data_IF_954928085225
#
_entry.id   IF_954928085225
#
_cell.length_a   1.000
_cell.length_b   1.000
_cell.length_c   1.000
_cell.angle_alpha   90.00
_cell.angle_beta   90.00
_cell.angle_gamma   90.00
#
_symmetry.space_group_name_H-M   'P 1'
#
loop_
_entity.id
_entity.type
_entity.pdbx_description
1 polymer ?
#
# COMPACT_ATOMS: atom_id res chain seq x y z
N UNK A 1 -9.50 -23.18 -17.17
CA UNK A 1 -10.65 -22.70 -18.29
C UNK A 1 -10.67 -21.62 -18.35
N UNK A 2 -9.76 -20.20 -18.57
CA UNK A 2 -9.71 -19.33 -18.53
C UNK A 2 -9.05 -18.27 -19.80
N UNK A 3 -8.48 -19.55 -20.76
CA UNK A 3 -7.07 -19.11 -22.26
C UNK A 3 -8.25 -19.78 -23.29
N UNK A 4 -8.88 -20.00 -22.99
CA UNK A 4 -9.37 -20.80 -24.73
C UNK A 4 -10.36 -19.41 -25.30
N UNK A 5 -11.10 -18.43 -24.12
CA UNK A 5 -12.02 -17.25 -24.81
C UNK A 5 -11.60 -16.13 -25.40
N UNK A 6 -9.96 -15.78 -25.14
CA UNK A 6 -9.41 -14.88 -25.68
C UNK A 6 -8.98 -14.83 -27.14
N UNK A 7 -9.39 -16.49 -28.07
CA UNK A 7 -8.83 -16.38 -29.05
C UNK A 7 -10.21 -15.92 -30.29
N UNK A 8 -11.03 -16.40 -29.64
CA UNK A 8 -12.52 -16.43 -30.18
C UNK A 8 -12.53 -14.40 -30.77
N UNK A 9 -11.90 -13.92 -29.82
CA UNK A 9 -12.22 -11.78 -30.49
C UNK A 9 -11.31 -11.88 -31.44
N UNK A 10 -10.48 -12.36 -31.73
CA UNK A 10 -9.54 -11.86 -32.54
C UNK A 10 -9.68 -12.69 -34.03
N UNK A 11 -10.75 -13.33 -34.94
CA UNK A 11 -10.64 -14.05 -35.91
C UNK A 11 -11.67 -13.50 -36.62
N UNK A 12 -12.84 -12.52 -35.46
CA UNK A 12 -13.71 -11.99 -36.18
C UNK A 12 -13.56 -10.18 -37.33
N UNK A 13 -12.23 -9.73 -37.35
CA UNK A 13 -11.35 -8.78 -38.01
C UNK A 13 -11.20 -8.72 -39.27
N UNK A 14 -11.19 -9.83 -40.09
CA UNK A 14 -11.09 -10.31 -41.43
C UNK A 14 -12.06 -10.88 -42.14
N UNK A 15 -12.70 -10.04 -43.48
CA UNK A 15 -13.38 -10.08 -44.44
C UNK A 15 -14.50 -9.46 -44.59
N UNK A 16 -13.81 -7.73 -45.11
CA UNK A 16 -14.55 -7.19 -46.39
C UNK A 16 -14.05 -6.10 -46.95
N UNK A 17 -13.21 -6.33 -47.65
CA UNK A 17 -13.18 -5.70 -49.23
C UNK A 17 -14.61 -4.33 -48.55
N UNK A 18 -13.62 -3.37 -50.07
CA UNK A 18 -12.50 -2.61 -50.65
C UNK A 18 -12.51 -1.46 -51.06
N UNK A 19 -11.11 -0.67 -51.07
CA UNK A 19 -10.74 0.32 -51.72
C UNK A 19 -11.25 1.70 -51.67
N UNK A 20 -10.59 1.95 -50.57
CA UNK A 20 -9.65 3.80 -50.80
C UNK A 20 -8.58 3.59 -50.56
N UNK A 21 -7.51 4.25 -51.20
CA UNK A 21 -5.89 4.21 -50.88
C UNK A 21 -5.67 4.43 -49.56
N UNK A 22 -4.57 4.12 -48.83
CA UNK A 22 -4.26 4.83 -47.83
C UNK A 22 -4.07 5.91 -48.21
N UNK A 23 -4.46 7.25 -46.27
CA UNK A 23 -3.21 7.76 -46.29
C UNK A 23 -1.86 7.32 -45.51
N UNK A 24 -0.40 7.49 -45.96
CA UNK A 24 0.30 7.18 -45.64
C UNK A 24 0.75 7.54 -43.59
N UNK A 25 1.16 6.45 -42.89
CA UNK A 25 1.06 6.48 -41.81
C UNK A 25 1.97 7.56 -40.96
N UNK A 26 0.87 8.17 -40.61
CA UNK A 26 1.71 9.54 -39.71
C UNK A 26 1.28 9.05 -38.40
N UNK A 27 1.68 8.95 -37.56
CA UNK A 27 1.51 8.69 -36.06
C UNK A 27 0.03 9.49 -35.72
N UNK A 28 -0.69 8.26 -35.46
CA UNK A 28 -2.17 8.52 -34.88
C UNK A 28 -2.33 9.04 -33.87
N UNK A 29 -1.16 8.61 -33.17
CA UNK A 29 -0.58 8.93 -31.31
C UNK A 29 -0.43 10.75 -31.34
N UNK A 30 -0.22 11.20 -32.21
CA UNK A 30 0.14 12.83 -32.37
C UNK A 30 -1.26 13.89 -32.47
N UNK A 31 -2.70 13.29 -32.82
CA UNK A 31 -3.56 13.87 -33.40
C UNK A 31 -5.02 13.63 -32.54
N UNK A 32 -5.60 14.71 -32.22
CA UNK A 32 -6.54 14.47 -31.38
C UNK A 32 -7.30 15.99 -31.03
N UNK A 33 -8.55 16.24 -30.65
CA UNK A 33 -9.24 17.10 -30.75
C UNK A 33 -9.02 17.47 -29.17
N UNK A 34 -8.85 18.69 -28.72
CA UNK A 34 -8.69 19.27 -27.29
C UNK A 34 -10.15 20.03 -26.85
N UNK A 35 -10.96 19.72 -25.94
CA UNK A 35 -11.74 20.35 -25.07
C UNK A 35 -10.98 21.18 -23.73
N UNK A 36 -11.14 22.12 -23.54
CA UNK A 36 -10.67 23.05 -22.55
C UNK A 36 -12.21 23.47 -22.37
N UNK A 37 -12.90 23.62 -20.95
CA UNK A 37 -13.93 24.00 -20.29
C UNK A 37 -13.52 24.67 -19.18
N UNK A 38 -14.60 25.37 -18.37
CA UNK A 38 -14.56 25.91 -16.63
C UNK A 38 -14.25 24.74 -16.11
N UNK A 39 -13.95 23.39 -16.25
CA UNK A 39 -14.19 22.06 -14.98
C UNK A 39 -12.92 21.15 -15.10
N UNK A 40 -12.75 21.34 -16.53
CA UNK A 40 -11.72 20.05 -17.38
C UNK A 40 -10.81 20.65 -18.17
N UNK A 41 -9.71 19.77 -18.67
CA UNK A 41 -9.11 19.56 -19.85
C UNK A 41 -9.37 18.17 -20.40
N UNK A 42 -9.82 18.17 -21.55
CA UNK A 42 -9.92 16.61 -22.41
C UNK A 42 -8.62 16.66 -23.85
N UNK A 43 -8.28 15.70 -23.95
CA UNK A 43 -7.66 15.21 -25.45
C UNK A 43 -9.02 13.95 -25.69
N UNK A 44 -9.46 14.35 -27.02
CA UNK A 44 -10.39 13.12 -27.82
C UNK A 44 -9.49 12.89 -28.73
N UNK A 45 -8.87 11.44 -28.90
CA UNK A 45 -8.12 11.04 -29.73
C UNK A 45 -8.58 10.50 -30.73
N UNK A 46 -8.15 10.57 -32.47
CA UNK A 46 -9.09 9.94 -34.01
C UNK A 46 -9.70 8.93 -33.48
N UNK A 47 -9.23 7.85 -32.79
CA UNK A 47 -9.71 6.39 -32.00
C UNK A 47 -10.95 6.42 -31.62
N UNK A 48 -11.52 7.87 -31.03
CA UNK A 48 -12.66 8.16 -29.92
C UNK A 48 -11.69 7.90 -28.11
N UNK A 49 -11.22 7.26 -28.01
CA UNK A 49 -10.12 7.55 -26.89
C UNK A 49 -9.87 8.84 -26.35
N UNK A 50 -9.69 8.98 -25.34
CA UNK A 50 -9.89 10.31 -24.22
C UNK A 50 -9.20 10.20 -23.17
N UNK A 51 -8.32 11.56 -22.91
CA UNK A 51 -7.70 11.71 -21.49
C UNK A 51 -8.44 12.63 -20.84
N UNK A 52 -8.86 12.98 -19.45
CA UNK A 52 -9.25 13.92 -19.05
C UNK A 52 -8.62 14.22 -17.43
N UNK A 53 -8.25 15.27 -17.40
CA UNK A 53 -8.59 16.19 -15.90
C UNK A 53 -9.12 17.23 -15.89
N UNK A 54 -9.74 17.23 -14.20
CA UNK A 54 -10.13 18.04 -13.81
C UNK A 54 -9.85 18.97 -13.02
N UNK A 55 -10.02 20.79 -13.30
CA UNK A 55 -8.71 21.75 -12.97
C UNK A 55 -8.64 21.34 -11.48
N UNK A 56 -9.53 21.15 -10.64
CA UNK A 56 -9.41 21.28 -9.09
C UNK A 56 -8.10 19.69 -8.96
N UNK A 57 -8.47 18.67 -9.98
CA UNK A 57 -6.97 17.83 -9.59
C UNK A 57 -5.67 17.98 -10.59
N UNK A 58 -5.73 19.16 -10.74
CA UNK A 58 -4.31 19.28 -11.42
C UNK A 58 -3.53 19.85 -10.52
N UNK A 59 -2.07 19.60 -10.36
CA UNK A 59 -1.40 19.90 -8.76
C UNK A 59 -0.32 20.52 -10.00
N UNK A 60 0.35 19.99 -10.82
CA UNK A 60 1.29 20.59 -11.35
C UNK A 60 1.33 20.19 -13.10
N UNK A 61 1.60 21.36 -13.58
CA UNK A 61 1.89 21.15 -15.09
C UNK A 61 3.09 21.47 -15.90
N UNK A 62 3.65 20.42 -16.71
CA UNK A 62 4.85 19.92 -16.90
C UNK A 62 4.99 20.13 -18.63
N UNK A 63 5.85 20.18 -19.62
CA UNK A 63 6.15 20.06 -20.69
C UNK A 63 7.07 19.22 -21.08
N UNK A 64 6.93 18.47 -21.91
CA UNK A 64 7.86 17.34 -22.40
C UNK A 64 8.20 17.75 -23.85
N UNK A 65 9.63 17.82 -23.97
CA UNK A 65 10.43 17.46 -25.65
C UNK A 65 10.81 16.15 -25.91
N UNK A 66 10.64 14.66 -26.58
CA UNK A 66 11.14 13.72 -26.52
C UNK A 66 12.22 13.86 -27.88
N UNK A 67 13.57 12.72 -27.60
CA UNK A 67 14.22 12.83 -28.34
C UNK A 67 14.14 11.89 -29.37
N UNK A 68 13.78 12.15 -30.81
CA UNK A 68 13.80 11.24 -32.08
C UNK A 68 12.45 10.88 -32.45
N UNK A 69 12.15 10.36 -33.24
CA UNK A 69 10.70 9.94 -33.59
C UNK A 69 9.37 10.65 -34.09
N UNK A 70 9.93 12.40 -33.09
CA UNK A 70 8.77 13.10 -33.55
C UNK A 70 9.43 14.43 -33.87
N UNK A 71 8.56 15.16 -35.02
CA UNK A 71 9.27 16.59 -35.42
C UNK A 71 9.64 17.30 -34.60
N UNK A 72 10.69 17.66 -35.34
CA UNK A 72 11.25 18.97 -33.66
C UNK A 72 10.59 19.56 -32.88
N UNK A 73 9.77 20.29 -33.69
CA UNK A 73 8.75 21.44 -32.87
C UNK A 73 7.76 20.59 -31.73
N UNK A 74 7.25 19.42 -32.35
CA UNK A 74 6.44 18.73 -31.37
C UNK A 74 6.80 18.71 -29.55
N UNK A 75 6.09 19.39 -28.82
CA UNK A 75 6.29 19.23 -27.52
C UNK A 75 4.89 18.74 -26.29
N UNK A 76 4.89 18.25 -25.39
CA UNK A 76 3.68 17.78 -24.80
C UNK A 76 3.46 19.05 -23.71
N UNK A 77 2.18 19.08 -23.41
CA UNK A 77 2.25 19.65 -22.64
C UNK A 77 1.08 18.56 -21.31
N UNK A 78 1.67 18.44 -20.24
CA UNK A 78 0.78 17.41 -19.46
C UNK A 78 0.67 18.14 -18.13
N UNK A 79 -0.84 17.54 -17.97
CA UNK A 79 -1.44 18.32 -17.06
C UNK A 79 -1.68 17.25 -15.94
N UNK A 80 -1.28 17.36 -14.77
CA UNK A 80 -0.83 15.98 -13.66
C UNK A 80 -1.47 16.25 -12.61
N UNK A 81 -1.71 15.35 -11.29
CA UNK A 81 -1.94 15.32 -10.54
C UNK A 81 -1.13 14.03 -9.54
N UNK A 82 -0.97 14.24 -8.43
CA UNK A 82 -0.45 13.47 -7.58
C UNK A 82 -1.08 12.05 -6.88
N UNK A 83 -2.38 12.17 -7.36
CA UNK A 83 -3.72 11.00 -7.16
C UNK A 83 -4.45 9.89 -8.60
N UNK A 84 -3.74 11.16 -9.82
CA UNK A 84 -4.66 10.73 -11.11
C UNK A 84 -3.91 10.51 -12.36
N UNK A 85 -4.38 9.48 -13.42
CA UNK A 85 -3.43 9.64 -14.28
C UNK A 85 -3.34 11.04 -14.96
N UNK A 86 -2.20 11.45 -16.31
CA UNK A 86 -2.28 12.77 -16.44
C UNK A 86 -3.23 12.88 -17.37
N UNK A 87 -3.37 14.21 -17.83
CA UNK A 87 -4.06 14.14 -19.48
C UNK A 87 -2.70 15.03 -20.27
N UNK A 88 -2.21 14.48 -21.32
CA UNK A 88 -1.04 14.71 -22.04
C UNK A 88 -1.41 15.33 -23.58
N UNK A 89 -1.51 16.51 -23.70
CA UNK A 89 -1.63 17.20 -24.84
C UNK A 89 -0.49 17.17 -25.95
N UNK A 90 -0.49 16.87 -26.87
CA UNK A 90 0.47 17.15 -28.22
C UNK A 90 -0.39 18.55 -28.50
N UNK A 91 1.34 19.47 -28.95
CA UNK A 91 1.48 20.27 -29.44
C UNK A 91 0.95 20.62 -31.33
N UNK A 92 0.65 19.40 -31.69
CA UNK A 92 0.22 18.87 -33.00
C UNK A 92 -1.59 18.68 -32.61
N UNK A 93 -2.52 18.63 -31.51
CA UNK A 93 -3.73 18.34 -31.24
C UNK A 93 -4.47 19.73 -31.66
N UNK A 94 -5.67 19.59 -32.30
CA UNK A 94 -6.83 20.57 -32.64
C UNK A 94 -7.01 21.12 -31.48
N UNK A 95 -7.08 23.27 -31.20
CA UNK A 95 -7.57 23.20 -30.31
C UNK A 95 -6.07 23.41 -29.48
N UNK A 96 -5.07 23.41 -29.85
CA UNK A 96 -3.51 23.20 -28.87
C UNK A 96 -3.72 24.87 -28.11
N UNK A 97 -3.78 26.18 -29.23
CA UNK A 97 -3.98 27.18 -29.30
C UNK A 97 -4.94 27.98 -27.48
N UNK A 98 -6.02 26.54 -27.53
CA UNK A 98 -6.66 27.14 -25.87
C UNK A 98 -5.90 26.53 -25.20
N UNK A 99 -4.91 25.59 -25.01
CA UNK A 99 -3.85 24.85 -23.90
C UNK A 99 -2.93 26.61 -23.80
N UNK A 100 -2.22 27.01 -24.76
CA UNK A 100 -1.60 27.96 -24.25
C UNK A 100 -2.23 29.37 -23.87
N UNK A 101 -3.51 29.35 -24.24
CA UNK A 101 -4.65 30.37 -24.22
C UNK A 101 -4.44 30.28 -22.45
N UNK A 102 -4.58 29.25 -21.91
CA UNK A 102 -4.93 28.73 -20.67
C UNK A 102 -3.99 29.05 -19.24
N UNK A 103 -2.78 28.57 -19.93
CA UNK A 103 -1.45 28.18 -19.82
C UNK A 103 -0.79 30.15 -19.11
N UNK A 104 -1.11 30.72 -20.52
CA UNK A 104 -0.46 32.12 -20.56
C UNK A 104 -1.29 33.24 -19.51
N UNK A 105 -2.64 32.55 -19.15
CA UNK A 105 -3.79 33.31 -18.63
C UNK A 105 -3.77 32.71 -16.77
N UNK A 106 -2.75 31.93 -16.58
CA UNK A 106 -2.49 30.94 -15.23
C UNK A 106 -1.76 31.84 -14.39
N UNK A 107 -2.41 32.19 -13.04
CA UNK A 107 -1.74 32.36 -11.85
C UNK A 107 -0.47 31.69 -11.43
N UNK A 108 0.98 32.30 -11.64
CA UNK A 108 2.13 31.83 -10.99
C UNK A 108 2.49 30.82 -12.00
N UNK A 109 2.25 30.73 -13.37
CA UNK A 109 3.13 30.50 -14.92
C UNK A 109 4.22 31.07 -14.86
N UNK A 110 5.47 30.63 -14.79
CA UNK A 110 6.27 31.47 -15.02
C UNK A 110 6.84 31.50 -17.00
N UNK A 111 5.90 32.59 -17.33
CA UNK A 111 6.14 32.64 -18.68
C UNK A 111 6.90 32.96 -19.47
N UNK A 112 8.21 33.40 -18.83
CA UNK A 112 9.70 33.58 -19.48
C UNK A 112 10.24 32.14 -19.55
N UNK A 113 10.01 31.13 -18.55
CA UNK A 113 10.72 29.81 -18.70
C UNK A 113 9.58 29.08 -19.71
N UNK A 114 8.64 29.35 -19.74
CA UNK A 114 7.18 29.12 -20.49
C UNK A 114 7.89 28.75 -22.18
N UNK A 115 8.07 30.26 -22.15
CA UNK A 115 8.62 30.97 -23.68
C UNK A 115 10.05 29.97 -24.20
N UNK A 116 10.76 29.98 -22.66
CA UNK A 116 12.32 29.70 -23.52
C UNK A 116 12.13 27.93 -23.64
N UNK A 117 11.12 27.16 -23.17
CA UNK A 117 10.58 25.99 -23.52
C UNK A 117 9.91 25.42 -24.80
N UNK A 118 9.16 27.08 -25.40
CA UNK A 118 8.12 26.58 -26.41
C UNK A 118 9.54 26.81 -27.42
N UNK A 119 10.48 27.77 -27.25
CA UNK A 119 11.09 28.16 -28.37
C UNK A 119 12.56 27.50 -28.44
N UNK A 120 12.75 26.42 -27.40
CA UNK A 120 13.94 25.53 -27.52
C UNK A 120 14.32 24.67 -28.42
N UNK A 121 14.95 24.05 -29.03
CA UNK A 121 14.52 22.76 -30.11
C UNK A 121 15.48 21.92 -29.37
N UNK A 122 15.83 22.38 -28.31
CA UNK A 122 16.92 20.40 -27.71
C UNK A 122 15.61 19.65 -26.72
N UNK A 123 15.55 18.53 -26.48
CA UNK A 123 15.14 17.78 -26.09
C UNK A 123 15.17 18.00 -24.33
N UNK A 124 13.41 17.89 -23.60
CA UNK A 124 13.95 18.21 -22.23
C UNK A 124 12.73 16.98 -21.47
N UNK A 125 12.94 16.47 -20.17
CA UNK A 125 11.66 15.90 -19.43
C UNK A 125 11.35 16.48 -18.43
N UNK A 126 10.05 16.55 -18.16
CA UNK A 126 9.44 16.90 -16.99
C UNK A 126 9.59 18.50 -16.40
N UNK A 127 9.88 19.69 -17.72
CA UNK A 127 9.91 20.69 -17.31
C UNK A 127 8.67 21.68 -16.87
N UNK A 128 8.77 22.01 -15.46
CA UNK A 128 8.13 22.32 -14.94
C UNK A 128 7.21 23.70 -15.03
N UNK A 129 5.92 24.23 -15.58
CA UNK A 129 5.57 25.10 -15.80
C UNK A 129 4.81 25.71 -14.61
N UNK A 130 3.97 25.22 -13.81
CA UNK A 130 3.20 25.40 -12.92
C UNK A 130 3.16 24.82 -11.81
N UNK A 131 3.22 25.20 -10.59
CA UNK A 131 2.61 23.75 -9.48
C UNK A 131 1.28 24.79 -8.69
N UNK A 132 0.16 24.02 -8.72
CA UNK A 132 -0.63 24.40 -7.74
C UNK A 132 -0.06 25.13 -6.42
N UNK A 133 -0.43 26.47 -5.72
CA UNK A 133 0.15 26.51 -4.46
C UNK A 133 -0.56 26.16 -3.81
N UNK A 134 0.32 25.47 -2.64
CA UNK A 134 -0.27 24.62 -1.70
C UNK A 134 -0.46 25.87 -0.58
N UNK A 135 -1.55 25.56 0.21
CA UNK A 135 -1.94 26.09 1.38
C UNK A 135 -1.76 25.06 2.73
N UNK A 136 -0.66 25.17 3.41
CA UNK A 136 -0.87 24.26 4.78
C UNK A 136 -2.24 23.90 5.42
N UNK A 137 -2.51 22.51 5.74
CA UNK A 137 -3.48 22.41 6.38
C UNK A 137 -3.56 21.55 7.91
N UNK A 138 -2.35 21.97 8.12
CA UNK A 138 -1.80 21.78 9.68
C UNK A 138 -1.76 22.90 10.72
N UNK A 139 -1.82 22.95 11.19
CA UNK A 139 -1.36 23.78 12.56
C UNK A 139 -0.67 23.36 13.85
N UNK A 140 0.26 24.16 14.35
CA UNK A 140 1.34 23.51 15.48
C UNK A 140 0.94 24.47 16.41
N UNK A 141 0.85 24.09 17.96
CA UNK A 141 0.80 24.93 18.72
C UNK A 141 2.57 25.85 18.87
N UNK A 142 2.04 27.29 19.63
CA UNK A 142 3.39 28.34 19.31
C UNK A 142 3.99 27.93 20.80
N UNK A 143 3.34 27.34 21.81
CA UNK A 143 3.68 26.67 23.35
C UNK A 143 3.37 24.85 23.62
N UNK A 144 4.85 24.42 23.48
CA UNK A 144 4.18 23.15 23.59
C UNK A 144 3.38 23.09 24.66
N UNK A 145 2.02 22.36 24.80
CA UNK A 145 1.62 21.94 26.31
C UNK A 145 2.44 21.04 26.79
N UNK A 146 2.45 21.07 28.46
CA UNK A 146 2.99 20.41 29.22
C UNK A 146 2.22 18.54 28.65
N UNK A 147 3.42 18.21 29.12
CA UNK A 147 3.02 16.42 28.49
C UNK A 147 2.39 15.83 29.28
N UNK A 148 1.29 15.47 28.58
CA UNK A 148 0.47 14.96 29.38
C UNK A 148 0.60 13.13 29.84
N UNK A 149 1.37 12.76 30.35
CA UNK A 149 1.93 11.23 31.10
C UNK A 149 1.23 10.11 30.45
N UNK A 150 0.39 10.42 29.84
CA UNK A 150 -0.56 9.07 29.25
C UNK A 150 -0.03 8.14 28.14
N UNK A 151 0.40 7.29 28.99
CA UNK A 151 1.61 5.94 28.38
C UNK A 151 0.77 5.57 26.87
N UNK A 152 1.16 5.73 25.56
CA UNK A 152 1.38 4.89 24.53
C UNK A 152 -0.17 5.03 24.08
N UNK A 153 -0.63 5.73 24.10
CA UNK A 153 -2.00 5.91 23.91
C UNK A 153 -1.96 7.58 23.06
N UNK A 154 -2.87 7.26 21.34
CA UNK A 154 -3.19 9.23 20.63
C UNK A 154 -4.51 9.13 21.44
N UNK A 155 -4.14 10.26 21.60
CA UNK A 155 -6.08 11.27 21.77
C UNK A 155 -6.52 12.16 20.84
N UNK A 156 -6.84 12.50 20.86
CA UNK A 156 -8.60 13.29 20.13
C UNK A 156 -8.45 14.42 21.56
N UNK A 157 -7.61 15.78 21.07
CA UNK A 157 -7.42 16.00 22.39
C UNK A 157 -8.59 16.89 22.42
N UNK A 158 -9.04 17.80 21.12
CA UNK A 158 -10.44 18.16 20.85
C UNK A 158 -11.96 17.85 21.85
N UNK A 159 -11.98 16.38 21.75
CA UNK A 159 -12.81 15.45 22.21
C UNK A 159 -12.08 14.60 23.60
N UNK A 160 -11.36 15.20 24.13
CA UNK A 160 -10.82 14.49 25.25
C UNK A 160 -11.16 13.05 25.32
N UNK A 161 -11.12 12.28 24.31
CA UNK A 161 -11.24 10.81 23.97
C UNK A 161 -9.58 10.37 23.70
N UNK A 162 -9.90 9.09 23.87
CA UNK A 162 -8.57 7.98 22.79
C UNK A 162 -8.96 7.85 21.81
N UNK A 163 -8.03 8.05 20.73
CA UNK A 163 -8.73 7.60 19.18
C UNK A 163 -9.05 6.33 19.19
N UNK A 164 -10.20 5.89 18.42
CA UNK A 164 -10.84 4.50 19.00
C UNK A 164 -10.47 3.46 18.22
N UNK A 165 -9.94 2.16 18.53
CA UNK A 165 -9.44 1.33 18.12
C UNK A 165 -10.28 0.26 18.03
N UNK A 166 -11.46 0.13 18.50
CA UNK A 166 -12.30 -0.95 18.20
C UNK A 166 -12.49 -1.32 17.17
N UNK A 167 -13.82 -1.98 17.23
CA UNK A 167 -14.30 -2.06 15.70
C UNK A 167 -14.50 -0.97 14.32
N UNK A 168 -14.42 -1.58 12.83
CA UNK A 168 -15.11 -0.54 12.40
C UNK A 168 -16.76 -0.02 12.23
N UNK A 169 -17.31 -1.28 12.98
CA UNK A 169 -18.50 -1.01 13.21
C UNK A 169 -18.84 -0.07 14.81
N UNK A 170 -18.31 -0.37 15.51
CA UNK A 170 -18.28 0.71 17.05
C UNK A 170 -17.57 2.07 16.67
N UNK A 171 -17.01 2.11 15.26
CA UNK A 171 -15.76 3.44 15.19
C UNK A 171 -17.40 4.11 14.45
N UNK A 172 -18.01 3.41 13.61
CA UNK A 172 -19.32 4.15 13.04
C UNK A 172 -20.55 4.58 13.76
N UNK A 173 -20.22 4.17 15.51
CA UNK A 173 -21.33 4.60 16.32
C UNK A 173 -21.27 6.27 16.92
N UNK A 174 -19.62 6.37 16.96
CA UNK A 174 -19.29 7.82 17.01
C UNK A 174 -19.61 9.18 15.98
N UNK A 175 -20.35 9.88 16.99
CA UNK A 175 -20.99 10.91 16.28
C UNK A 175 -20.05 11.99 15.91
N UNK A 176 -18.39 12.12 15.87
CA UNK A 176 -17.92 12.92 15.11
C UNK A 176 -16.60 12.23 14.55
N UNK A 177 -17.39 10.66 13.87
CA UNK A 177 -16.96 9.84 12.71
C UNK A 177 -17.51 10.04 11.41
N UNK A 178 -17.29 10.41 10.44
CA UNK A 178 -17.98 10.47 9.18
C UNK A 178 -18.03 9.25 8.35
N UNK A 179 -18.89 8.20 7.52
CA UNK A 179 -18.41 6.90 6.95
C UNK A 179 -18.78 7.80 5.42
N UNK A 180 -17.96 6.88 4.50
CA UNK A 180 -17.87 7.12 3.32
C UNK A 180 -18.48 5.57 2.47
N UNK A 181 -18.95 5.66 1.64
CA UNK A 181 -18.47 4.30 0.97
C UNK A 181 -17.06 5.10 -0.50
N UNK A 182 -16.17 3.58 -0.17
CA UNK A 182 -14.98 4.17 -0.73
C UNK A 182 -14.84 3.14 -2.54
N UNK A 183 -14.77 3.83 -3.48
CA UNK A 183 -14.75 3.24 -4.46
C UNK A 183 -13.40 2.55 -4.98
N UNK A 184 -13.67 1.45 -5.28
CA UNK A 184 -12.58 0.62 -5.90
C UNK A 184 -12.33 0.64 -7.41
N UNK A 185 -11.13 -0.01 -7.87
CA UNK A 185 -11.19 0.08 -9.10
C UNK A 185 -11.42 -0.87 -10.12
N UNK A 186 -12.27 -1.58 -9.15
CA UNK A 186 -12.83 -3.34 -9.37
C UNK A 186 -14.51 -2.98 -8.51
N UNK A 187 -15.31 -2.77 -9.80
CA UNK A 187 -16.55 -2.92 -8.90
C UNK A 187 -17.37 -3.93 -8.10
N UNK A 188 -16.55 -4.84 -7.94
CA UNK A 188 -17.30 -6.31 -7.12
C UNK A 188 -16.42 -5.56 -5.89
N UNK A 189 -15.65 -5.21 -5.30
CA UNK A 189 -15.22 -4.82 -4.13
C UNK A 189 -15.62 -3.76 -3.31
N UNK A 190 -16.14 -3.81 -2.51
CA UNK A 190 -16.79 -2.72 -1.73
C UNK A 190 -15.82 -1.95 0.14
N UNK A 191 -15.94 -1.24 0.10
CA UNK A 191 -15.07 -0.43 1.81
C UNK A 191 -15.77 0.50 2.33
N UNK A 192 -15.54 1.16 3.38
CA UNK A 192 -15.97 2.33 3.94
C UNK A 192 -14.27 3.09 4.26
N UNK A 193 -14.53 4.41 4.41
CA UNK A 193 -13.65 5.36 4.69
C UNK A 193 -14.38 5.88 6.32
N UNK A 194 -13.77 5.98 7.13
CA UNK A 194 -14.42 6.64 8.18
C UNK A 194 -13.27 7.96 8.56
N UNK A 195 -13.93 8.74 8.52
CA UNK A 195 -13.29 10.12 9.27
C UNK A 195 -13.72 10.77 9.79
N UNK A 196 -12.58 11.57 10.45
CA UNK A 196 -12.88 12.47 12.11
C UNK A 196 -12.23 13.85 10.92
N UNK A 197 -12.63 14.96 11.44
CA UNK A 197 -12.97 16.68 10.65
C UNK A 197 -12.18 17.15 11.89
N UNK A 198 -11.03 17.63 10.97
CA UNK A 198 -10.29 18.56 12.41
C UNK A 198 -9.97 18.29 13.61
N UNK A 199 -9.24 17.22 13.49
CA UNK A 199 -8.58 16.21 14.43
C UNK A 199 -7.60 16.95 15.20
N UNK A 200 -7.26 16.80 16.75
CA UNK A 200 -5.90 17.85 17.21
C UNK A 200 -5.67 16.23 18.25
N UNK A 201 -4.47 15.92 17.63
CA UNK A 201 -3.43 14.93 18.47
C UNK A 201 -2.28 15.44 18.75
N UNK A 202 -1.53 14.23 19.03
CA UNK A 202 0.03 14.45 19.37
C UNK A 202 0.71 15.33 20.09
N UNK A 203 -0.04 16.15 21.01
CA UNK A 203 0.03 17.48 22.02
C UNK A 203 0.30 18.68 21.12
N UNK A 204 -0.97 18.86 20.57
CA UNK A 204 -1.49 19.82 19.62
C UNK A 204 -1.73 20.28 18.35
N UNK A 205 -1.27 19.36 17.57
CA UNK A 205 -0.85 19.29 16.43
C UNK A 205 -2.35 19.06 15.38
N UNK A 206 -2.91 20.20 14.83
CA UNK A 206 -4.15 20.08 14.61
C UNK A 206 -4.20 19.72 13.18
N UNK A 207 -4.87 18.69 12.64
CA UNK A 207 -5.10 18.23 10.82
C UNK A 207 -6.54 19.13 10.25
N UNK A 208 -6.49 18.89 9.52
CA UNK A 208 -7.73 18.71 8.38
C UNK A 208 -8.61 17.99 8.39
N UNK A 209 -7.87 16.45 8.23
CA UNK A 209 -8.61 15.09 8.71
C UNK A 209 -7.47 14.20 8.98
N UNK A 210 -8.37 12.99 9.72
CA UNK A 210 -7.73 11.43 9.94
C UNK A 210 -9.04 10.59 9.49
N UNK A 211 -8.47 9.56 8.95
CA UNK A 211 -8.95 8.97 8.09
C UNK A 211 -8.59 7.43 8.35
N UNK A 212 -9.54 6.44 8.67
CA UNK A 212 -9.10 4.51 8.58
C UNK A 212 -9.64 3.97 7.12
N UNK A 213 -9.49 3.16 6.62
CA UNK A 213 -10.40 2.16 5.67
C UNK A 213 -10.77 1.30 6.51
N UNK A 214 -11.82 0.19 6.27
CA UNK A 214 -12.29 -0.91 6.06
C UNK A 214 -11.45 -1.68 5.26
N UNK A 215 -10.91 -2.88 5.56
CA UNK A 215 -10.30 -3.90 4.40
C UNK A 215 -11.73 -3.82 3.56
N UNK A 216 -11.10 -3.87 2.08
CA UNK A 216 -11.58 -3.80 0.88
C UNK A 216 -12.34 -5.72 0.87
N UNK A 217 -13.52 -5.66 0.59
CA UNK A 217 -14.18 -7.14 0.50
C UNK A 217 -15.30 -7.26 -0.78
N UNK A 218 -15.12 -8.54 -1.19
CA UNK A 218 -15.77 -9.03 -2.07
C UNK A 218 -17.45 -9.44 -1.57
N UNK A 219 -18.20 -8.66 -1.63
CA UNK A 219 -19.69 -9.21 -0.88
C UNK A 219 -19.62 -8.61 0.30
N UNK A 220 -20.45 -9.01 1.64
CA UNK A 220 -20.44 -8.61 2.70
C UNK A 220 -18.74 -8.34 3.46
N UNK A 221 -19.34 -6.32 3.93
CA UNK A 221 -18.41 -5.82 4.39
C UNK A 221 -17.95 -6.84 6.19
N UNK A 222 -16.86 -6.89 6.38
CA UNK A 222 -16.56 -7.16 7.30
C UNK A 222 -16.13 -6.32 9.03
N UNK A 223 -17.32 -5.49 8.78
CA UNK A 223 -17.39 -4.37 9.91
C UNK A 223 -16.71 -4.60 11.47
N UNK A 224 -16.72 -5.65 11.81
CA UNK A 224 -16.37 -6.72 12.98
C UNK A 224 -15.21 -6.69 13.24
N UNK A 225 -14.28 -6.16 11.76
CA UNK A 225 -12.40 -6.10 12.31
C UNK A 225 -11.77 -5.22 13.13
N UNK A 226 -10.93 -5.10 14.06
CA UNK A 226 -10.30 -4.10 14.62
C UNK A 226 -9.90 -3.08 13.33
N UNK A 227 -10.22 -1.92 14.42
CA UNK A 227 -8.86 -0.30 13.36
C UNK A 227 -7.76 -0.96 13.64
N UNK A 228 -6.68 -0.40 12.41
CA UNK A 228 -5.56 -0.92 13.07
C UNK A 228 -4.26 0.05 12.79
N UNK A 229 -5.18 1.07 11.28
CA UNK A 229 -4.40 2.62 11.05
C UNK A 229 -5.72 3.28 11.08
N UNK A 230 -4.67 4.46 11.54
CA UNK A 230 -5.47 5.66 10.94
C UNK A 230 -4.18 6.72 10.17
N UNK A 231 -4.74 7.30 8.76
CA UNK A 231 -3.69 8.66 8.10
C UNK A 231 -4.86 9.43 8.05
N UNK A 232 -3.52 9.88 7.66
CA UNK A 232 -3.44 11.70 7.37
C UNK A 232 -2.96 11.92 5.72
N UNK A 233 -3.74 12.66 4.92
CA UNK A 233 -2.83 13.56 4.14
C UNK A 233 -2.22 14.83 4.75
N UNK A 234 -1.90 15.40 4.80
CA UNK A 234 -1.48 16.51 5.37
C UNK A 234 -0.57 17.59 3.88
N UNK A 235 -1.59 18.52 3.83
CA UNK A 235 -1.09 19.27 2.43
C UNK A 235 -0.06 20.25 3.49
N UNK A 236 1.11 20.64 2.72
CA UNK A 236 2.32 21.12 2.84
C UNK A 236 1.91 22.60 2.46
N UNK A 237 3.01 23.65 3.01
CA UNK A 237 2.92 25.05 2.06
C UNK A 237 4.01 24.88 0.84
N UNK A 238 4.48 26.61 0.95
CA UNK A 238 4.80 26.75 -0.63
C UNK A 238 6.48 25.97 0.10
N UNK A 239 7.08 25.51 1.58
CA UNK A 239 8.10 25.20 1.72
C UNK A 239 7.64 23.59 2.17
N UNK A 240 8.11 22.75 1.32
CA UNK A 240 7.60 21.70 2.08
C UNK A 240 8.30 20.66 2.78
N UNK A 241 9.39 20.95 2.34
CA UNK A 241 10.69 20.78 3.55
C UNK A 241 10.67 21.15 4.83
N UNK A 242 10.41 22.77 4.82
CA UNK A 242 10.69 23.05 5.89
C UNK A 242 9.21 22.58 6.67
N UNK A 243 8.25 22.78 6.37
CA UNK A 243 6.91 22.10 6.92
C UNK A 243 6.85 20.57 7.50
N UNK A 244 7.73 19.74 6.81
CA UNK A 244 7.81 18.49 6.85
C UNK A 244 8.76 18.36 8.23
N UNK A 245 9.87 19.07 8.27
CA UNK A 245 10.68 19.33 9.09
C UNK A 245 10.10 19.99 10.68
N UNK A 246 8.74 21.31 10.45
CA UNK A 246 8.39 21.19 11.61
C UNK A 246 7.26 20.19 12.08
N UNK A 247 6.43 19.62 11.26
CA UNK A 247 5.83 18.45 12.10
C UNK A 247 6.90 17.18 12.78
N UNK A 248 7.64 16.72 11.78
CA UNK A 248 8.80 16.15 12.50
C UNK A 248 9.19 16.24 13.73
N UNK A 249 9.86 17.80 14.12
CA UNK A 249 10.35 18.46 15.18
C UNK A 249 9.48 18.37 16.32
N UNK A 250 8.18 18.47 16.02
CA UNK A 250 7.01 18.49 17.18
C UNK A 250 6.92 17.21 17.77
N UNK A 251 6.97 16.51 16.89
CA UNK A 251 6.67 14.53 16.73
C UNK A 251 7.59 14.12 17.69
N UNK A 252 8.83 14.44 17.51
CA UNK A 252 9.90 14.01 17.98
C UNK A 252 10.06 14.60 19.10
N UNK A 253 9.73 15.88 19.92
CA UNK A 253 9.52 16.27 21.19
C UNK A 253 8.19 15.96 21.93
N UNK A 254 7.17 15.10 21.04
CA UNK A 254 6.52 13.96 22.08
C UNK A 254 6.72 12.93 22.23
N UNK A 255 7.01 11.96 21.35
CA UNK A 255 7.51 10.85 20.95
C UNK A 255 9.04 10.71 21.22
N UNK A 256 9.64 11.18 21.55
CA UNK A 256 11.24 11.20 21.41
C UNK A 256 11.97 10.90 20.08
N UNK A 257 13.00 11.28 20.06
CA UNK A 257 14.13 10.82 18.65
C UNK A 257 13.44 9.90 17.82
N UNK A 258 12.86 10.19 16.58
CA UNK A 258 12.46 9.48 15.80
C UNK A 258 13.64 8.37 15.14
N UNK A 259 13.17 7.33 14.17
CA UNK A 259 14.24 6.83 13.87
C UNK A 259 13.87 6.67 12.25
N UNK A 260 15.08 7.51 11.78
CA UNK A 260 15.31 7.71 10.25
C UNK A 260 15.50 6.68 9.63
N UNK A 261 14.70 6.12 7.94
CA UNK A 261 15.17 5.23 7.38
C UNK A 261 16.15 5.39 6.62
N UNK A 262 16.78 6.32 6.32
CA UNK A 262 18.04 6.67 5.32
C UNK A 262 19.16 6.62 5.89
N UNK A 263 18.92 5.54 6.65
CA UNK A 263 20.49 5.32 7.43
C UNK A 263 21.68 3.78 6.52
N UNK A 264 20.97 3.54 5.88
CA UNK A 264 21.94 2.43 4.74
C UNK A 264 22.72 3.17 4.11
N UNK A 265 24.06 3.59 4.88
CA UNK A 265 25.59 3.63 4.35
C UNK A 265 25.79 4.68 5.32
N UNK A 266 25.99 4.27 6.71
CA UNK A 266 26.84 4.78 7.74
C UNK A 266 27.98 3.24 7.41
N UNK A 267 29.42 3.40 6.47
CA UNK A 267 30.41 2.62 6.62
C UNK A 267 30.77 3.48 8.15
N UNK A 268 31.56 2.40 9.29
CA UNK A 268 32.13 2.82 10.21
C UNK A 268 33.53 3.23 9.91
N UNK A 269 33.65 4.77 9.54
CA UNK A 269 34.25 5.34 10.10
C UNK A 269 34.92 6.89 11.02
N UNK A 270 35.40 7.01 11.72
CA UNK A 270 35.69 6.92 12.74
C UNK A 270 36.00 8.69 13.17
N UNK A 271 35.11 9.29 14.08
CA UNK A 271 36.04 10.72 14.38
C UNK A 271 35.92 11.65 13.25
N UNK A 272 34.53 12.83 13.28
CA UNK A 272 34.53 14.07 13.38
C UNK A 272 33.56 14.44 13.61
N UNK A 273 33.05 15.14 14.34
CA UNK A 273 31.95 16.26 14.84
C UNK A 273 31.85 17.05 14.02
N UNK A 274 30.57 17.82 13.32
CA UNK A 274 30.00 18.33 12.71
C UNK A 274 29.83 18.93 11.26
N UNK A 275 29.44 18.17 10.35
CA UNK A 275 28.76 18.08 9.51
C UNK A 275 27.67 17.45 9.26
N UNK A 276 26.21 18.72 8.83
CA UNK A 276 25.51 18.15 8.80
C UNK A 276 25.17 16.99 7.64
N UNK A 277 24.01 16.24 7.64
CA UNK A 277 24.34 14.53 6.64
C UNK A 277 24.10 15.39 5.20
N UNK A 278 24.66 14.93 3.98
CA UNK A 278 24.54 15.70 2.74
C UNK A 278 23.31 15.04 2.35
N UNK A 279 22.55 16.38 1.91
CA UNK A 279 21.44 16.25 1.77
C UNK A 279 20.89 15.68 0.57
N UNK A 280 20.77 14.15 0.93
CA UNK A 280 19.85 13.37 0.02
C UNK A 280 18.77 13.44 -0.26
N UNK A 281 18.13 14.00 -2.08
CA UNK A 281 16.98 13.93 -2.39
C UNK A 281 16.12 12.47 -2.82
N UNK A 282 16.16 11.97 -1.43
CA UNK A 282 15.73 11.28 -1.51
C UNK A 282 14.04 11.12 -0.88
N UNK A 283 13.24 10.33 -0.46
CA UNK A 283 11.67 10.26 0.18
C UNK A 283 12.60 10.12 1.67
N UNK A 284 12.02 11.34 2.49
CA UNK A 284 12.23 11.42 3.62
C UNK A 284 10.93 10.96 4.67
N UNK A 285 11.23 9.97 5.40
CA UNK A 285 10.71 8.97 6.16
C UNK A 285 11.25 8.77 7.45
N UNK A 286 10.22 9.46 8.92
CA UNK A 286 10.20 9.30 10.43
C UNK A 286 9.33 8.08 11.00
N UNK A 287 10.33 7.59 11.71
CA UNK A 287 9.39 6.63 12.52
C UNK A 287 9.09 6.60 13.98
N UNK A 288 8.01 6.46 14.80
CA UNK A 288 8.34 6.53 16.08
C UNK A 288 7.48 5.26 16.73
N UNK A 289 7.87 4.78 17.94
CA UNK A 289 7.48 3.74 18.55
C UNK A 289 7.48 3.91 19.82
N UNK A 290 6.06 3.45 20.47
CA UNK A 290 5.46 3.54 21.75
C UNK A 290 4.68 2.58 21.75
N UNK A 291 4.88 1.47 22.84
CA UNK A 291 4.39 0.51 22.82
C UNK A 291 3.76 -0.31 21.72
N UNK A 292 2.42 -0.58 21.80
CA UNK A 292 1.60 -1.01 20.22
C UNK A 292 1.59 -0.23 20.04
N UNK A 293 2.03 1.42 19.56
CA UNK A 293 1.26 2.35 18.55
C UNK A 293 2.92 2.34 18.11
N UNK A 294 2.48 2.55 16.62
CA UNK A 294 3.86 2.89 15.79
C UNK A 294 3.53 4.35 14.71
N UNK A 295 4.23 4.97 14.59
CA UNK A 295 3.93 6.66 13.85
C UNK A 295 4.67 6.85 12.76
N UNK A 296 4.18 6.83 11.59
CA UNK A 296 5.65 7.04 10.17
C UNK A 296 5.15 7.56 9.40
N UNK A 297 5.93 9.11 9.14
CA UNK A 297 5.71 10.23 8.50
C UNK A 297 6.44 10.53 7.50
N UNK A 298 6.22 10.64 6.45
CA UNK A 298 6.67 10.40 4.85
C UNK A 298 6.16 11.59 3.75
N UNK A 299 7.74 11.76 3.54
CA UNK A 299 7.78 13.06 2.41
C UNK A 299 8.05 12.72 0.76
N UNK A 300 7.32 12.22 0.05
CA UNK A 300 8.43 11.98 -1.70
C UNK A 300 9.15 13.03 -1.71
N UNK A 301 10.30 12.79 -1.99
CA UNK A 301 11.18 13.89 -3.01
C UNK A 301 10.75 13.18 -4.85
N UNK A 302 10.44 13.90 -5.40
CA UNK A 302 10.09 13.92 -6.74
C UNK A 302 10.78 13.99 -8.07
N UNK A 303 11.68 12.89 -7.99
CA UNK A 303 13.26 12.97 -8.92
C UNK A 303 13.03 13.99 -10.06
N UNK A 304 11.80 13.35 -10.80
CA UNK A 304 11.68 13.54 -12.41
C UNK A 304 11.20 15.19 -12.02
N UNK A 305 10.76 15.57 -11.06
CA UNK A 305 10.19 17.31 -10.61
C UNK A 305 11.38 18.00 -10.11
N UNK A 306 12.42 17.49 -9.77
CA UNK A 306 13.59 18.18 -8.57
C UNK A 306 12.84 18.99 -7.60
N UNK A 307 12.07 18.09 -7.23
CA UNK A 307 10.67 18.87 -5.82
C UNK A 307 10.41 18.03 -4.81
N UNK A 308 10.14 18.45 -4.11
CA UNK A 308 9.17 17.68 -2.70
C UNK A 308 7.49 17.74 -2.99
N UNK A 309 6.98 16.69 -2.73
CA UNK A 309 6.07 16.57 -2.85
C UNK A 309 5.19 17.13 -1.74
N UNK A 310 3.89 17.73 -2.05
CA UNK A 310 2.90 18.67 -1.37
C UNK A 310 2.23 18.44 -0.31
N UNK A 311 2.11 16.80 -0.61
CA UNK A 311 2.07 16.28 0.66
C UNK A 311 2.85 15.35 1.51
N UNK A 312 2.32 15.46 2.99
CA UNK A 312 3.09 14.04 4.25
C UNK A 312 2.14 13.92 4.17
N UNK A 313 2.13 12.20 4.36
CA UNK A 313 1.81 11.21 4.74
C UNK A 313 1.76 11.03 6.63
N UNK A 314 1.02 10.73 7.07
CA UNK A 314 1.07 10.89 8.38
C UNK A 314 0.09 9.05 8.21
N UNK A 315 0.90 8.23 8.83
CA UNK A 315 -0.05 6.85 9.43
C UNK A 315 0.50 6.79 11.09
N UNK A 316 -0.25 6.13 11.91
CA UNK A 316 -1.05 5.92 12.88
C UNK A 316 -0.76 4.52 13.06
N UNK A 317 -0.54 3.24 13.27
CA UNK A 317 -0.87 1.96 13.61
C UNK A 317 -0.70 1.62 15.30
N UNK A 318 -1.79 0.72 15.45
CA UNK A 318 -1.33 -0.05 16.74
C UNK A 318 -1.77 -1.37 16.70
N UNK A 319 -0.87 -2.28 17.33
CA UNK A 319 -1.15 -3.78 17.27
C UNK A 319 -1.96 -3.90 17.80
N UNK A 320 -2.76 -4.42 17.33
CA UNK A 320 -4.82 -4.75 17.44
C UNK A 320 -4.68 -5.99 18.49
N UNK A 321 -4.95 -5.53 19.56
CA UNK A 321 -5.58 -6.58 20.85
C UNK A 321 -7.29 -7.84 20.00
N UNK A 322 -6.33 -8.81 19.31
CA UNK A 322 -7.04 -9.53 18.38
C UNK A 322 -7.63 -10.70 19.98
N UNK A 323 -8.00 -11.00 21.31
CA UNK A 323 -8.01 -11.54 21.84
C UNK A 323 -10.07 -11.86 21.69
N UNK A 324 -10.71 -10.49 21.79
CA UNK A 324 -11.93 -10.16 21.27
C UNK A 324 -12.92 -11.21 19.94
N UNK A 325 -11.66 -11.10 19.35
CA UNK A 325 -12.30 -11.64 17.21
C UNK A 325 -11.79 -13.06 17.45
N UNK A 326 -10.79 -13.86 18.09
CA UNK A 326 -10.74 -15.28 17.88
C UNK A 326 -11.99 -15.81 18.42
N UNK A 327 -12.26 -16.57 17.50
CA UNK A 327 -14.07 -17.92 17.34
C UNK A 327 -14.01 -18.33 18.80
N UNK A 328 -12.32 -18.96 19.43
CA UNK A 328 -12.14 -20.15 19.94
C UNK A 328 -11.04 -19.00 20.92
N UNK A 329 -11.25 -19.22 22.39
CA UNK A 329 -10.29 -18.79 23.11
C UNK A 329 -8.97 -19.75 23.54
N UNK A 330 -8.98 -20.74 22.42
CA UNK A 330 -7.73 -21.83 22.56
C UNK A 330 -6.71 -21.09 22.65
N UNK A 331 -6.52 -20.20 21.42
CA UNK A 331 -5.23 -19.51 20.91
C UNK A 331 -4.74 -18.68 22.38
N UNK A 332 -5.62 -17.64 22.77
CA UNK A 332 -4.94 -16.75 23.88
C UNK A 332 -4.98 -17.69 25.40
N UNK A 333 -4.99 -18.19 25.36
CA UNK A 333 -4.76 -19.00 26.76
C UNK A 333 -4.17 -20.58 26.60
N UNK A 334 -3.46 -20.87 25.52
CA UNK A 334 -2.70 -21.67 25.58
C UNK A 334 -1.23 -21.81 26.24
N UNK A 335 -1.26 -22.42 26.97
CA UNK A 335 -0.07 -22.55 27.69
C UNK A 335 1.23 -23.82 27.93
N UNK A 336 2.40 -23.71 27.75
CA UNK A 336 2.97 -25.11 27.36
C UNK A 336 2.83 -25.86 28.67
N UNK A 337 2.55 -26.85 28.07
CA UNK A 337 2.66 -28.10 29.58
C UNK A 337 2.48 -29.43 29.13
N UNK A 338 2.74 -30.39 30.03
CA UNK A 338 2.68 -31.58 29.44
C UNK A 338 2.01 -32.69 28.70
N UNK A 339 0.39 -31.68 28.25
CA UNK A 339 -0.22 -32.13 27.13
C UNK A 339 -0.19 -31.74 25.87
N UNK A 340 0.98 -30.88 25.81
CA UNK A 340 1.35 -29.86 24.44
C UNK A 340 2.81 -30.86 23.87
N UNK A 341 2.13 -31.29 22.90
CA UNK A 341 3.25 -31.58 22.73
C UNK A 341 4.24 -30.73 21.16
N UNK A 342 5.64 -30.05 20.71
CA UNK A 342 5.46 -29.48 19.57
C UNK A 342 7.09 -29.49 19.57
N UNK A 343 7.12 -28.99 18.25
CA UNK A 343 8.75 -28.86 17.24
C UNK A 343 8.49 -27.87 16.21
N UNK A 344 9.91 -27.31 16.34
CA UNK A 344 10.02 -26.44 14.94
C UNK A 344 11.18 -27.17 14.11
N UNK A 345 10.92 -26.47 13.25
CA UNK A 345 11.55 -27.19 11.46
C UNK A 345 12.39 -26.04 11.03
N UNK A 346 13.25 -26.57 10.81
CA UNK A 346 14.40 -25.34 9.73
C UNK A 346 13.62 -25.26 8.48
N UNK A 347 12.55 -24.57 8.09
CA UNK A 347 11.88 -23.94 6.94
C UNK A 347 10.70 -23.02 7.46
N UNK A 348 10.78 -22.76 6.10
CA UNK A 348 9.60 -21.38 5.70
C UNK A 348 8.35 -22.04 5.49
N UNK A 349 7.46 -21.51 6.71
CA UNK A 349 5.90 -21.59 6.18
C UNK A 349 5.49 -20.46 5.86
N UNK A 350 5.02 -20.02 5.04
CA UNK A 350 4.12 -19.07 4.64
C UNK A 350 2.81 -18.94 4.69
N UNK A 351 2.13 -18.74 5.90
CA UNK A 351 0.80 -18.77 6.49
C UNK A 351 0.05 -18.62 5.11
N UNK A 352 -1.03 -19.20 4.45
CA UNK A 352 -2.12 -19.15 3.33
C UNK A 352 -3.18 -18.11 4.01
N UNK A 353 -3.31 -18.01 4.90
CA UNK A 353 -4.33 -17.10 5.57
C UNK A 353 -4.58 -16.38 7.11
N UNK A 354 -4.98 -15.47 6.95
CA UNK A 354 -5.19 -14.45 8.79
C UNK A 354 -6.10 -14.90 8.66
N UNK A 355 -6.02 -14.53 10.63
CA UNK A 355 -7.52 -14.64 11.19
C UNK A 355 -8.83 -13.33 10.57
N UNK A 356 -8.34 -12.68 9.75
CA UNK A 356 -9.17 -11.79 9.13
C UNK A 356 -10.14 -12.78 7.72
N UNK A 357 -9.22 -13.83 7.38
CA UNK A 357 -9.71 -14.79 5.83
C UNK A 357 -10.38 -15.52 6.80
N UNK A 358 -9.78 -16.68 7.48
CA UNK A 358 -10.28 -17.59 8.36
C UNK A 358 -10.57 -17.65 9.26
N UNK A 359 -12.01 -18.97 10.15
CA UNK A 359 -12.10 -18.69 11.74
C UNK A 359 -10.87 -19.23 12.23
N UNK A 360 -10.18 -20.32 11.76
CA UNK A 360 -9.39 -21.00 12.30
C UNK A 360 -7.23 -20.35 12.37
N UNK A 361 -7.40 -19.54 11.68
CA UNK A 361 -6.46 -18.34 11.86
C UNK A 361 -6.31 -17.28 13.08
N UNK A 362 -5.17 -17.32 13.62
CA UNK A 362 -5.00 -16.72 15.11
C UNK A 362 -3.06 -16.15 14.58
N UNK A 363 -2.88 -15.56 15.71
CA UNK A 363 -1.33 -14.78 16.18
C UNK A 363 -0.64 -16.02 16.34
N UNK A 364 0.35 -16.17 16.33
CA UNK A 364 1.34 -17.38 16.57
C UNK A 364 1.41 -16.74 18.62
N UNK A 365 0.79 -17.90 19.28
CA UNK A 365 0.39 -18.22 20.68
C UNK A 365 1.64 -17.64 21.41
N UNK A 366 2.02 -16.77 22.25
CA UNK A 366 2.71 -15.88 22.83
C UNK A 366 4.01 -16.70 23.50
N UNK A 367 3.15 -18.26 24.48
CA UNK A 367 4.00 -18.95 24.48
C UNK A 367 5.35 -19.49 23.78
N UNK A 368 4.82 -19.51 22.50
CA UNK A 368 6.09 -19.76 21.23
C UNK A 368 6.97 -18.83 20.82
N UNK A 369 6.49 -17.32 21.10
CA UNK A 369 7.63 -16.58 20.60
C UNK A 369 9.01 -16.30 20.71
N UNK A 370 9.31 -16.79 21.80
CA UNK A 370 10.76 -17.81 22.08
C UNK A 370 11.25 -18.87 21.59
N UNK A 371 10.47 -19.60 21.42
CA UNK A 371 10.90 -20.64 20.59
C UNK A 371 10.98 -20.64 19.36
N UNK A 372 10.95 -20.16 18.62
CA UNK A 372 11.40 -20.15 16.88
C UNK A 372 12.88 -19.35 16.86
N UNK A 373 14.17 -20.26 16.96
CA UNK A 373 15.49 -20.06 16.73
C UNK A 373 15.84 -19.78 15.08
N UNK A 374 16.55 -18.74 14.97
CA UNK A 374 17.17 -17.98 13.83
C UNK A 374 16.34 -18.55 12.27
N UNK A 375 16.85 -19.61 12.27
CA UNK A 375 16.24 -20.30 10.91
C UNK A 375 15.18 -21.45 11.13
N UNK A 376 14.10 -21.58 12.09
CA UNK A 376 13.39 -22.16 12.09
C UNK A 376 11.74 -21.63 11.88
N UNK A 377 11.02 -21.27 10.78
CA UNK A 377 9.63 -20.75 10.51
C UNK A 377 8.96 -21.55 10.31
N UNK A 378 8.51 -22.67 10.94
CA UNK A 378 7.53 -23.46 10.66
C UNK A 378 8.03 -24.35 12.38
N UNK A 379 6.67 -24.32 12.78
CA UNK A 379 6.04 -24.63 14.31
C UNK A 379 4.98 -25.82 14.41
N UNK A 380 4.68 -26.76 14.48
CA UNK A 380 3.66 -27.56 14.86
C UNK A 380 3.73 -27.89 16.08
N UNK A 381 1.98 -27.62 16.81
CA UNK A 381 2.06 -28.38 18.10
C UNK A 381 0.82 -29.31 18.11
N UNK A 382 0.65 -30.02 19.01
CA UNK A 382 -0.86 -30.81 19.18
C UNK A 382 -0.95 -30.68 20.74
N UNK A 383 -1.91 -30.32 21.52
CA UNK A 383 -2.72 -30.16 22.53
C UNK A 383 -3.55 -31.52 22.51
N UNK A 384 -3.20 -32.75 23.34
CA UNK A 384 -4.19 -33.72 23.35
C UNK A 384 -5.50 -33.47 24.24
N UNK A 385 -5.54 -32.77 25.13
CA UNK A 385 -6.56 -32.38 26.06
C UNK A 385 -7.61 -31.50 25.43
N UNK A 386 -7.13 -30.21 24.54
CA UNK A 386 -8.03 -29.58 23.73
C UNK A 386 -8.25 -30.18 22.14
N UNK A 387 -7.94 -31.42 22.01
CA UNK A 387 -7.62 -32.19 20.81
C UNK A 387 -7.87 -31.22 19.53
N UNK A 388 -6.67 -30.75 19.62
CA UNK A 388 -5.90 -29.47 18.77
C UNK A 388 -4.89 -29.99 18.19
N UNK A 389 -4.83 -29.56 16.95
CA UNK A 389 -3.11 -29.49 15.97
C UNK A 389 -3.11 -28.24 15.34
N UNK A 390 -1.55 -27.46 15.47
CA UNK A 390 -1.40 -26.12 15.43
C UNK A 390 -0.38 -26.09 14.23
N UNK A 391 -0.39 -25.27 13.34
CA UNK A 391 0.90 -25.04 12.48
C UNK A 391 0.84 -23.52 12.64
N UNK A 392 2.48 -22.90 12.52
CA UNK A 392 2.36 -21.66 12.48
C UNK A 392 3.93 -21.21 12.46
N UNK A 393 4.27 -19.92 12.05
CA UNK A 393 5.38 -19.01 11.90
C UNK A 393 5.03 -18.21 12.69
N UNK A 394 6.15 -17.68 13.16
CA UNK A 394 6.75 -16.72 13.78
C UNK A 394 5.50 -15.92 13.93
N UNK A 395 4.68 -15.47 13.13
CA UNK A 395 3.86 -14.35 12.90
C UNK A 395 1.96 -15.31 13.10
N UNK A 396 1.94 -16.08 12.21
CA UNK A 396 0.41 -16.20 12.14
C UNK A 396 0.60 -17.65 12.74
N UNK A 397 -0.60 -18.41 12.95
CA UNK A 397 -0.98 -19.77 13.13
C UNK A 397 -2.22 -20.49 12.38
N UNK A 398 -2.27 -21.46 12.21
CA UNK A 398 -3.83 -22.31 11.87
C UNK A 398 -4.30 -23.13 12.80
N UNK A 399 -5.12 -23.57 13.69
CA UNK A 399 -5.74 -24.68 14.22
C UNK A 399 -6.49 -25.18 13.66
N UNK A 400 -6.51 -26.53 14.31
CA UNK A 400 -7.32 -27.69 13.36
C UNK A 400 -8.19 -29.14 14.51
N UNK A 401 -9.07 -28.97 14.52
CA UNK A 401 -9.40 -30.19 15.15
C UNK A 401 -8.29 -31.04 15.04
N UNK A 402 -7.61 -31.99 15.60
CA UNK A 402 -6.67 -33.22 15.62
C UNK A 402 -7.62 -34.93 15.29
N UNK A 403 -8.63 -34.78 15.73
CA UNK A 403 -9.71 -35.85 15.43
C UNK A 403 -10.13 -36.00 13.72
N UNK A 404 -10.03 -34.45 13.11
CA UNK A 404 -10.73 -34.18 11.90
C UNK A 404 -9.73 -34.56 11.22
N UNK A 405 -8.53 -34.40 11.19
CA UNK A 405 -7.06 -34.22 10.59
C UNK A 405 -6.57 -35.44 9.90
N UNK A 406 -6.64 -35.92 8.48
CA UNK A 406 -6.78 -37.09 7.65
C UNK A 406 -5.39 -37.11 7.14
N UNK A 407 -4.53 -36.32 6.76
CA UNK A 407 -3.37 -35.98 6.05
C UNK A 407 -2.64 -34.59 5.99
N UNK A 408 -1.94 -34.53 5.70
CA UNK A 408 -0.70 -33.80 5.56
C UNK A 408 -0.28 -33.70 3.65
N UNK A 409 -0.66 -32.70 3.27
CA UNK A 409 -0.35 -32.83 1.15
C UNK A 409 0.58 -31.99 1.51
N UNK A 410 1.61 -32.22 0.56
CA UNK A 410 2.81 -31.69 0.24
C UNK A 410 2.56 -31.43 -1.23
N UNK A 411 2.29 -30.15 -1.79
CA UNK A 411 1.93 -29.86 -3.50
C UNK A 411 3.18 -29.42 -3.53
N UNK A 412 3.91 -30.33 -4.65
CA UNK A 412 5.18 -29.83 -4.87
C UNK A 412 4.62 -28.86 -6.83
N UNK A 413 5.47 -27.81 -7.00
CA UNK A 413 4.57 -27.11 -8.15
C UNK A 413 5.85 -26.94 -8.78
N UNK A 414 5.94 -27.32 -10.15
CA UNK A 414 7.26 -27.36 -11.03
C UNK A 414 6.53 -26.37 -12.32
N UNK A 415 6.61 -25.13 -11.78
CA UNK A 415 6.40 -24.53 -13.06
C UNK A 415 7.87 -23.38 -12.83
N UNK A 416 8.18 -22.76 -14.72
CA UNK A 416 9.16 -21.84 -14.90
C UNK A 416 8.86 -20.21 -14.73
N UNK A 417 9.09 -19.97 -13.77
CA UNK A 417 8.70 -18.89 -12.66
C UNK A 417 8.21 -18.67 -11.51
N UNK A 418 7.99 -19.93 -11.08
CA UNK A 418 7.35 -20.00 -9.92
C UNK A 418 7.82 -21.02 -9.01
N UNK A 419 9.36 -21.04 -9.10
CA UNK A 419 10.02 -21.72 -8.30
C UNK A 419 9.35 -21.46 -6.75
N UNK A 420 8.52 -20.87 -5.65
CA UNK A 420 8.23 -20.55 -4.73
C UNK A 420 6.96 -21.06 -4.57
N UNK A 421 6.62 -21.74 -5.58
CA UNK A 421 4.96 -22.35 -5.71
C UNK A 421 4.53 -23.42 -4.80
N UNK A 422 5.34 -23.53 -3.84
CA UNK A 422 4.84 -25.21 -3.44
C UNK A 422 3.98 -24.88 -1.90
N UNK A 423 2.96 -25.65 -1.77
CA UNK A 423 2.06 -25.46 -0.87
C UNK A 423 1.71 -26.74 0.15
N UNK A 424 1.89 -26.89 1.48
CA UNK A 424 1.37 -27.57 2.12
C UNK A 424 0.34 -27.59 2.45
N UNK A 425 -0.64 -28.48 2.45
CA UNK A 425 -2.14 -28.32 2.69
C UNK A 425 -2.80 -29.46 3.67
N UNK A 426 -3.70 -29.53 4.34
CA UNK A 426 -4.51 -30.07 5.64
C UNK A 426 -5.63 -30.82 4.91
N UNK A 427 -5.61 -32.20 5.11
CA UNK A 427 -7.02 -32.72 4.53
C UNK A 427 -7.73 -32.89 6.02
N UNK A 428 -9.00 -32.20 5.91
CA UNK A 428 -9.58 -32.62 7.46
C UNK A 428 -11.13 -33.04 6.55
N UNK A 429 -11.10 -34.53 6.57
CA UNK A 429 -12.41 -35.16 6.52
C UNK A 429 -12.46 -35.09 5.02
N UNK A 430 -13.69 -34.24 4.37
CA UNK A 430 -13.65 -34.04 3.02
C UNK A 430 -13.36 -33.07 2.29
N UNK A 431 -12.51 -31.83 3.01
CA UNK A 431 -12.26 -30.65 2.83
C UNK A 431 -10.49 -30.80 2.83
N UNK A 432 -10.06 -30.07 2.16
CA UNK A 432 -8.85 -29.69 1.72
C UNK A 432 -8.27 -28.15 2.12
N UNK A 433 -7.75 -27.82 2.88
CA UNK A 433 -7.38 -26.28 3.48
C UNK A 433 -5.72 -26.16 3.34
N UNK A 434 -5.18 -25.14 2.36
CA UNK A 434 -3.93 -24.62 2.50
C UNK A 434 -3.44 -24.03 3.63
N UNK A 435 -2.40 -24.40 4.54
CA UNK A 435 -1.72 -24.15 5.34
C UNK A 435 -1.29 -23.16 4.77
N UNK A 436 -0.01 -23.08 3.40
CA UNK A 436 0.77 -22.10 3.54
C UNK A 436 1.61 -22.44 2.42
N UNK A 437 2.68 -21.61 2.08
CA UNK A 437 3.72 -21.65 0.77
C UNK A 437 5.10 -22.66 1.65
N UNK A 438 5.40 -23.48 1.19
CA UNK A 438 6.37 -24.31 1.90
C UNK A 438 8.34 -23.57 1.16
N UNK A 439 9.26 -23.11 1.52
CA UNK A 439 10.48 -22.47 1.20
C UNK A 439 11.08 -23.70 0.29
N UNK A 440 11.19 -24.94 1.18
CA UNK A 440 12.49 -26.07 0.63
C UNK A 440 11.53 -27.43 1.17
N UNK A 441 10.98 -27.88 -0.20
CA UNK A 441 10.48 -28.96 -0.10
C UNK A 441 11.52 -30.26 0.79
N UNK A 442 12.63 -30.20 0.08
CA UNK A 442 13.41 -31.20 0.47
C UNK A 442 13.84 -31.34 1.76
N UNK A 443 14.10 -29.92 2.04
CA UNK A 443 14.46 -29.99 4.12
C UNK A 443 12.89 -30.86 4.65
N UNK A 444 11.93 -30.43 4.23
CA UNK A 444 9.91 -30.96 4.77
C UNK A 444 10.09 -31.85 4.66
N UNK A 445 10.60 -32.94 3.53
CA UNK A 445 10.31 -34.53 3.58
C UNK A 445 11.59 -34.91 4.23
N UNK A 446 12.80 -34.64 4.31
CA UNK A 446 13.76 -34.73 5.46
C UNK A 446 13.01 -35.07 6.72
N UNK A 447 12.56 -33.91 7.48
CA UNK A 447 11.71 -33.82 8.56
C UNK A 447 10.03 -35.06 8.37
N UNK A 448 9.80 -35.66 7.59
CA UNK A 448 8.55 -36.48 7.13
C UNK A 448 8.25 -37.37 8.18
N UNK A 449 9.31 -37.85 9.04
CA UNK A 449 9.28 -39.23 9.87
C UNK A 449 9.02 -38.13 11.62
N UNK A 450 9.72 -37.15 11.09
CA UNK A 450 9.28 -36.47 12.51
C UNK A 450 8.24 -35.81 12.76
N UNK A 451 7.40 -35.06 11.68
CA UNK A 451 6.36 -34.67 11.53
C UNK A 451 5.38 -35.80 11.91
N UNK A 452 5.32 -36.72 11.05
CA UNK A 452 4.21 -37.91 11.28
C UNK A 452 4.34 -38.73 12.79
N UNK A 453 5.59 -38.32 13.56
CA UNK A 453 5.78 -39.52 14.65
C UNK A 453 5.31 -37.78 15.92
N UNK A 454 5.34 -36.73 15.26
CA UNK A 454 4.47 -35.70 16.40
C UNK A 454 3.04 -35.72 15.81
N UNK A 455 2.55 -35.45 15.20
CA UNK A 455 1.30 -35.28 14.30
C UNK A 455 0.20 -36.38 14.18
N UNK A 456 0.94 -37.79 14.17
CA UNK A 456 -0.05 -39.11 14.13
C UNK A 456 -0.52 -38.90 12.52
N UNK A 457 0.31 -37.75 12.01
CA UNK A 457 -0.73 -37.71 10.56
C UNK A 457 0.31 -38.14 9.42
N UNK A 458 -0.09 -38.72 8.30
CA UNK A 458 0.47 -39.96 7.17
C UNK A 458 0.72 -38.17 6.89
N UNK A 459 1.70 -38.21 5.67
CA UNK A 459 2.22 -37.20 4.62
C UNK A 459 2.14 -37.87 3.04
N UNK A 460 1.54 -37.18 2.48
CA UNK A 460 1.81 -37.04 0.85
C UNK A 460 2.14 -36.42 -0.20
N UNK A 461 2.84 -36.36 -0.79
CA UNK A 461 3.06 -35.72 -1.92
C UNK A 461 2.37 -35.42 -3.29
N UNK A 462 1.96 -34.74 -3.89
CA UNK A 462 1.89 -34.10 -4.99
C UNK A 462 2.54 -33.65 -6.04
N UNK A 463 3.64 -34.22 -6.88
CA UNK A 463 3.54 -32.99 -7.50
C UNK A 463 2.84 -33.01 -9.40
N UNK A 464 2.35 -31.61 -9.52
CA UNK A 464 2.07 -31.09 -11.12
C UNK A 464 3.24 -30.70 -11.64
N UNK A 465 3.80 -31.81 -12.72
CA UNK A 465 4.24 -30.76 -13.96
C UNK A 465 3.67 -30.33 -14.95
N UNK A 466 3.58 -29.45 -15.48
CA UNK A 466 3.04 -29.03 -16.67
C UNK A 466 4.52 -29.01 -17.97
N UNK A 467 4.19 -29.85 -18.42
CA UNK A 467 5.22 -30.26 -19.67
C UNK A 467 4.73 -29.49 -20.77
N UNK A 468 5.49 -27.96 -20.83
CA UNK A 468 5.10 -26.99 -21.87
C UNK A 468 6.31 -27.47 -23.17
#
# INVERSE_FOLDING_TARGET
>A
MLLQRFKNVLRRLTTASAVATPPTTGNLFLQGEVEISATRVRLTRLNGDHEEIAWKEVDFITADRHEGSVPANLYWINFRSFRLGPACIPSSATGFDKVIGYLNGLEGVDTEHWHDIRDTSRPFHNAVLWQKTSTEDFTLPDTPPALTSAMGEIYLENLQIQLPWGTYEDLARHDFVHTRKETYPNPDFSGLRYVIHNPIIANGLKLKQLYTLSDATRGDLKLKLPVLSYMADISLGRNPKADFLKIRQHLDRYFGAGIDSDSDSASDDTDTASHPPAETNSTMETRWERGRTTIDLRCFYREELRKWDNIAWLQIQRAPDLAPYYTSEYGCQLTLSQNIKWKTFPLSLAIAADYRQVDNALYTPSCFEGQFPEKHDLLIWIDRSAKIIGFANRQLALTFEHPKCVDLILVIRRFRGEENGNILELRTGNTTTPLGGVSDTQEFLHHEKTITQLTGLMISNSAYDEYY
#
